data_IF_939526969081
#
_entry.id   IF_939526969081
#
_cell.length_a   1.000
_cell.length_b   1.000
_cell.length_c   1.000
_cell.angle_alpha   90.00
_cell.angle_beta   90.00
_cell.angle_gamma   90.00
#
_symmetry.space_group_name_H-M   'P 1'
#
loop_
_entity.id
_entity.type
_entity.pdbx_description
1 polymer ?
#
# COMPACT_ATOMS: atom_id res chain seq x y z
N UNK A 1 31.30 -50.35 -17.76
CA UNK A 1 31.57 -49.05 -17.02
C UNK A 1 30.56 -47.86 -17.72
N UNK A 2 29.67 -47.62 -17.21
CA UNK A 2 28.89 -46.35 -17.32
C UNK A 2 28.72 -45.25 -16.53
N UNK A 3 29.04 -44.25 -16.53
CA UNK A 3 30.01 -43.37 -15.69
C UNK A 3 28.39 -42.20 -16.02
N UNK A 4 27.86 -42.43 -14.51
CA UNK A 4 26.54 -41.60 -14.06
C UNK A 4 27.06 -40.16 -13.29
N UNK A 5 26.83 -38.94 -14.60
CA UNK A 5 26.94 -37.62 -13.83
C UNK A 5 25.76 -37.37 -13.28
N UNK A 6 26.12 -37.23 -11.95
CA UNK A 6 25.22 -36.54 -11.62
C UNK A 6 25.20 -34.57 -11.16
N UNK A 7 24.45 -34.51 -11.68
CA UNK A 7 24.37 -33.13 -11.98
C UNK A 7 23.78 -32.64 -10.70
N UNK A 8 24.71 -31.88 -9.24
CA UNK A 8 23.86 -31.44 -8.40
C UNK A 8 23.68 -30.03 -8.53
N UNK A 9 22.53 -29.90 -9.06
CA UNK A 9 21.35 -28.45 -9.15
C UNK A 9 21.69 -28.20 -7.91
N UNK A 10 23.19 -26.59 -7.88
CA UNK A 10 22.77 -25.82 -6.55
C UNK A 10 21.71 -25.04 -6.90
N UNK A 11 20.34 -25.07 -6.01
CA UNK A 11 19.55 -24.20 -5.77
C UNK A 11 20.37 -22.95 -4.63
N UNK A 12 20.44 -22.27 -5.58
CA UNK A 12 21.09 -20.74 -4.88
C UNK A 12 19.69 -20.51 -4.41
N UNK A 13 19.39 -20.49 -3.08
CA UNK A 13 18.32 -19.87 -2.13
C UNK A 13 19.28 -18.38 -2.40
N UNK A 14 18.26 -17.34 -3.56
CA UNK A 14 19.05 -16.12 -3.11
C UNK A 14 18.23 -15.66 -1.98
N UNK A 15 18.73 -15.45 -0.78
CA UNK A 15 17.88 -14.52 0.31
C UNK A 15 18.32 -13.06 0.21
N UNK A 16 17.02 -12.74 -0.51
CA UNK A 16 16.39 -11.40 -0.52
C UNK A 16 16.88 -10.31 0.28
N UNK A 17 17.77 -10.46 1.07
CA UNK A 17 17.96 -9.40 1.79
C UNK A 17 18.07 -7.91 1.74
N UNK A 18 17.09 -7.49 2.62
CA UNK A 18 16.73 -5.84 2.49
C UNK A 18 17.71 -5.13 3.27
N UNK A 19 18.48 -4.12 1.74
CA UNK A 19 19.75 -3.73 2.69
C UNK A 19 18.70 -2.57 3.22
N UNK A 20 19.84 -1.88 4.26
CA UNK A 20 19.06 -1.07 4.97
C UNK A 20 20.37 -0.31 4.63
N UNK A 21 19.98 1.43 5.48
CA UNK A 21 20.86 2.75 5.68
C UNK A 21 20.16 3.69 6.20
N UNK A 22 20.34 4.70 7.24
CA UNK A 22 20.50 5.76 7.34
C UNK A 22 20.32 6.98 7.09
N UNK A 23 19.21 7.10 7.21
CA UNK A 23 18.84 8.87 6.40
C UNK A 23 18.31 9.92 7.66
N UNK A 24 18.84 10.74 8.24
CA UNK A 24 18.90 12.04 9.47
C UNK A 24 18.67 10.91 10.92
N UNK A 25 18.92 10.24 10.61
CA UNK A 25 18.97 8.89 12.14
C UNK A 25 17.91 7.79 12.23
N UNK A 26 17.36 8.08 11.06
CA UNK A 26 16.01 6.89 10.81
C UNK A 26 16.87 5.85 10.12
N UNK A 27 16.47 4.57 10.29
CA UNK A 27 16.94 3.23 9.70
C UNK A 27 15.76 3.16 8.46
N UNK A 28 15.99 2.87 7.18
CA UNK A 28 15.25 2.12 6.10
C UNK A 28 15.23 0.82 6.09
N UNK A 29 14.58 0.13 5.40
CA UNK A 29 14.97 -1.24 5.02
C UNK A 29 14.52 -1.18 3.38
N UNK A 30 15.50 -1.21 2.32
CA UNK A 30 14.68 -1.56 1.04
C UNK A 30 14.84 -3.29 0.38
N UNK A 31 13.88 -3.49 -0.48
CA UNK A 31 14.14 -4.95 -0.46
C UNK A 31 13.87 -4.58 -2.48
N UNK A 32 15.14 -4.83 -2.73
CA UNK A 32 15.20 -4.59 -4.34
C UNK A 32 14.24 -6.06 -5.00
N UNK A 33 13.94 -5.32 -5.99
CA UNK A 33 12.99 -6.86 -7.04
C UNK A 33 13.71 -7.82 -7.38
N UNK A 34 13.75 -8.99 -7.66
CA UNK A 34 14.74 -9.62 -8.61
C UNK A 34 14.84 -9.02 -9.94
N UNK A 35 13.81 -8.65 -10.78
CA UNK A 35 14.55 -7.30 -11.57
C UNK A 35 13.70 -6.17 -12.05
N UNK A 36 14.74 -5.20 -12.38
CA UNK A 36 14.61 -3.91 -12.19
C UNK A 36 14.77 -3.00 -13.42
N UNK A 37 13.85 -2.05 -13.76
CA UNK A 37 14.77 -1.12 -14.74
C UNK A 37 14.96 0.29 -14.42
N UNK A 38 15.30 1.50 -14.94
CA UNK A 38 15.58 2.66 -14.81
C UNK A 38 13.96 3.32 -14.48
N UNK A 39 12.80 2.64 -14.75
CA UNK A 39 11.71 2.89 -14.65
C UNK A 39 10.76 2.44 -13.58
N UNK A 40 11.43 1.45 -12.67
CA UNK A 40 11.11 0.85 -11.85
C UNK A 40 10.66 1.64 -10.36
N UNK A 41 9.60 1.66 -10.14
CA UNK A 41 8.75 2.37 -8.95
C UNK A 41 8.97 2.14 -7.66
N UNK A 42 8.47 2.84 -7.06
CA UNK A 42 8.81 2.48 -5.21
C UNK A 42 7.24 2.67 -4.49
N UNK A 43 7.20 1.24 -3.60
CA UNK A 43 6.47 1.14 -3.08
C UNK A 43 6.54 1.39 -1.52
N UNK A 44 6.22 2.45 -0.63
CA UNK A 44 7.14 2.72 0.53
C UNK A 44 5.76 1.75 1.33
N UNK A 45 6.48 1.46 2.60
CA UNK A 45 5.72 0.50 3.64
C UNK A 45 5.43 0.82 5.15
N UNK A 46 4.87 1.50 5.06
CA UNK A 46 4.46 2.18 6.96
C UNK A 46 4.05 1.05 7.49
N UNK A 47 4.89 0.58 8.60
CA UNK A 47 4.66 -0.38 9.91
C UNK A 47 3.64 0.37 10.78
N UNK A 48 2.80 -0.75 11.50
CA UNK A 48 2.16 -0.12 12.88
C UNK A 48 3.04 1.02 13.77
N UNK A 49 2.45 1.18 14.68
CA UNK A 49 3.31 2.09 15.55
C UNK A 49 4.25 1.59 15.76
N UNK A 50 5.30 2.62 15.78
CA UNK A 50 7.10 2.14 16.21
C UNK A 50 7.80 0.90 16.21
N UNK A 51 6.78 0.56 15.03
CA UNK A 51 7.77 -0.94 14.30
C UNK A 51 8.55 -0.53 13.00
N UNK A 52 9.64 -1.50 13.31
CA UNK A 52 10.83 -1.25 12.51
C UNK A 52 10.43 -1.28 11.21
N UNK A 53 11.08 -0.92 10.07
CA UNK A 53 11.09 -1.84 8.94
C UNK A 53 11.05 -2.65 8.27
N UNK A 54 12.60 -3.27 9.02
CA UNK A 54 12.25 -5.49 8.44
C UNK A 54 11.26 -5.80 9.13
N UNK A 55 10.28 -5.44 10.57
CA UNK A 55 9.00 -6.07 10.60
C UNK A 55 8.16 -5.97 9.90
N UNK A 56 8.21 -4.66 9.49
CA UNK A 56 7.15 -4.05 8.49
C UNK A 56 7.14 -5.02 7.26
N UNK A 57 8.07 -4.98 6.56
CA UNK A 57 8.64 -5.76 5.10
C UNK A 57 8.29 -7.59 5.36
N UNK A 58 8.40 -7.82 6.37
CA UNK A 58 8.00 -9.66 6.76
C UNK A 58 7.22 -9.72 7.11
N UNK A 59 6.11 -8.45 7.67
CA UNK A 59 4.68 -8.82 8.19
C UNK A 59 3.91 -7.91 6.66
N UNK A 60 4.12 -7.68 5.86
CA UNK A 60 3.21 -7.42 4.51
C UNK A 60 3.20 -8.05 3.82
N UNK A 61 4.65 -8.72 3.34
CA UNK A 61 4.73 -9.59 2.24
C UNK A 61 4.43 -9.32 1.07
N UNK A 62 4.70 -8.55 0.74
CA UNK A 62 4.79 -7.43 -0.77
C UNK A 62 5.85 -8.16 -2.15
N UNK A 63 6.67 -9.16 -1.44
CA UNK A 63 7.50 -9.93 -2.19
C UNK A 63 7.04 -10.04 -3.57
N UNK A 64 5.94 -11.02 -3.78
CA UNK A 64 5.70 -11.23 -5.22
C UNK A 64 4.93 -10.27 -6.40
N UNK A 65 4.43 -8.90 -5.32
CA UNK A 65 3.55 -8.16 -5.95
C UNK A 65 5.01 -7.47 -7.01
N UNK A 66 6.22 -7.21 -6.03
CA UNK A 66 7.35 -6.24 -5.67
C UNK A 66 8.30 -6.85 -7.42
N UNK A 67 8.51 -8.51 -6.83
CA UNK A 67 8.89 -9.33 -8.46
C UNK A 67 8.05 -8.80 -9.98
N UNK A 68 6.98 -9.29 -9.41
CA UNK A 68 5.74 -8.71 -11.16
C UNK A 68 5.96 -7.54 -11.80
N UNK A 69 6.21 -6.31 -11.05
CA UNK A 69 6.05 -5.01 -10.61
C UNK A 69 7.21 -4.39 -11.49
N UNK A 70 8.32 -4.80 -10.56
CA UNK A 70 9.12 -4.70 -10.44
C UNK A 70 9.44 -3.25 -9.62
N UNK A 71 9.19 -3.42 -8.54
CA UNK A 71 8.90 -2.12 -7.50
C UNK A 71 9.86 -2.73 -6.25
N UNK A 72 10.59 -1.32 -6.30
CA UNK A 72 11.24 -1.83 -5.27
C UNK A 72 10.36 -1.41 -3.40
N UNK A 73 10.31 -2.28 -2.54
CA UNK A 73 9.87 -1.86 -1.29
C UNK A 73 10.49 -1.06 -0.46
N UNK A 74 9.82 0.09 -0.24
CA UNK A 74 10.72 0.71 1.08
C UNK A 74 10.00 1.00 2.08
N UNK A 75 10.48 0.32 3.23
CA UNK A 75 10.18 0.48 4.89
C UNK A 75 11.29 1.44 5.35
N UNK A 76 10.38 2.41 6.18
CA UNK A 76 11.51 3.74 7.11
C UNK A 76 11.00 2.76 9.14
N UNK A 77 11.68 2.44 9.89
CA UNK A 77 11.50 2.36 11.36
C UNK A 77 10.85 3.93 11.90
N UNK A 78 10.21 4.56 11.27
CA UNK A 78 9.68 5.38 11.84
C UNK A 78 9.23 5.14 13.53
N UNK A 79 9.65 6.39 14.77
CA UNK A 79 9.29 5.91 15.72
C UNK A 79 8.87 7.45 16.41
N UNK A 80 8.75 7.90 17.28
CA UNK A 80 8.50 9.41 18.25
C UNK A 80 7.74 9.91 17.45
N UNK A 81 7.63 11.47 18.20
CA UNK A 81 7.63 12.64 17.00
C UNK A 81 6.68 13.05 15.82
N UNK A 82 5.17 12.34 16.04
CA UNK A 82 4.44 12.42 15.43
C UNK A 82 4.83 11.84 13.58
N UNK A 83 5.65 11.37 13.62
CA UNK A 83 6.25 10.85 12.56
C UNK A 83 5.23 10.60 10.89
N UNK A 84 3.65 10.33 11.40
CA UNK A 84 2.58 10.37 10.63
C UNK A 84 2.60 12.12 9.88
N UNK A 85 2.85 13.13 10.48
CA UNK A 85 2.78 14.50 9.87
C UNK A 85 4.13 14.85 8.75
N UNK A 86 3.79 14.61 7.81
CA UNK A 86 5.26 14.86 7.22
C UNK A 86 6.14 16.17 6.77
N UNK A 87 4.90 17.26 6.80
CA UNK A 87 5.56 18.52 7.11
C UNK A 87 6.31 18.76 7.63
N UNK A 88 6.32 18.07 9.43
CA UNK A 88 7.10 18.71 10.28
C UNK A 88 8.83 17.83 10.20
N UNK A 89 8.91 16.85 9.63
CA UNK A 89 10.52 16.11 9.54
C UNK A 89 10.60 14.79 8.40
N UNK A 90 9.32 14.05 8.99
CA UNK A 90 9.36 12.66 8.39
C UNK A 90 9.18 12.90 6.66
N UNK A 91 8.46 13.48 6.39
CA UNK A 91 8.84 13.72 4.48
C UNK A 91 9.60 14.15 4.17
N UNK A 92 10.47 14.95 4.57
CA UNK A 92 11.49 15.42 4.09
C UNK A 92 12.77 14.24 4.22
N UNK A 93 12.76 13.45 5.37
CA UNK A 93 13.41 12.14 5.75
C UNK A 93 13.45 10.90 4.49
N UNK A 94 12.08 10.49 4.25
CA UNK A 94 11.77 9.85 3.38
C UNK A 94 11.89 10.34 1.97
N UNK A 95 11.94 11.55 1.49
CA UNK A 95 12.26 11.75 0.45
C UNK A 95 13.34 11.65 -0.02
N UNK A 96 14.25 11.92 1.15
CA UNK A 96 16.46 11.87 1.41
C UNK A 96 16.25 10.60 0.92
N UNK A 97 15.65 9.12 1.76
CA UNK A 97 15.38 8.22 1.65
C UNK A 97 15.12 7.62 0.14
N UNK A 98 14.35 8.05 -0.45
CA UNK A 98 13.76 7.66 -1.90
C UNK A 98 14.94 8.27 -2.80
N UNK A 99 15.04 9.36 -2.36
CA UNK A 99 16.58 9.78 -3.38
C UNK A 99 17.61 8.83 -3.69
N UNK A 100 17.56 8.57 -2.35
CA UNK A 100 19.21 7.57 -1.50
C UNK A 100 18.92 6.44 -2.67
N UNK A 101 17.74 5.54 -2.78
CA UNK A 101 17.17 4.61 -3.52
C UNK A 101 17.64 4.76 -4.85
N UNK A 102 16.64 5.95 -5.74
CA UNK A 102 16.95 6.08 -7.39
C UNK A 102 18.27 6.35 -7.79
N UNK A 103 19.07 6.99 -6.92
CA UNK A 103 20.51 7.15 -6.99
C UNK A 103 21.10 6.52 -6.89
N UNK A 104 20.87 5.24 -6.04
CA UNK A 104 21.75 3.89 -6.08
C UNK A 104 21.57 2.78 -6.84
N UNK A 105 20.23 2.83 -7.68
CA UNK A 105 19.92 2.27 -8.67
C UNK A 105 19.87 2.59 -10.12
N UNK A 106 19.92 3.61 -10.04
CA UNK A 106 19.92 4.33 -11.29
C UNK A 106 18.06 4.41 -11.76
N UNK A 107 17.58 4.55 -10.78
CA UNK A 107 15.87 4.68 -11.22
C UNK A 107 15.99 5.73 -11.81
N UNK A 108 15.11 6.57 -12.70
CA UNK A 108 13.89 8.12 -13.25
C UNK A 108 13.32 8.19 -12.38
N UNK A 109 12.99 9.32 -11.83
CA UNK A 109 11.79 9.68 -10.46
C UNK A 109 10.48 9.12 -11.48
N UNK A 110 9.75 7.99 -10.65
CA UNK A 110 8.60 8.06 -11.20
C UNK A 110 7.24 8.51 -9.67
N UNK A 111 6.16 7.80 -9.87
CA UNK A 111 5.26 7.91 -9.20
C UNK A 111 5.41 6.86 -7.93
N UNK A 112 5.29 7.24 -6.80
CA UNK A 112 5.30 6.64 -4.93
C UNK A 112 4.34 5.79 -5.12
N UNK A 113 4.22 4.84 -4.48
CA UNK A 113 2.90 4.07 -4.05
C UNK A 113 3.03 4.03 -2.69
N UNK A 114 2.12 4.31 -1.56
CA UNK A 114 1.96 3.85 -0.39
C UNK A 114 0.96 2.94 0.59
N UNK A 115 1.72 1.87 1.23
CA UNK A 115 0.54 1.13 2.33
C UNK A 115 0.81 1.21 3.61
N UNK A 116 0.25 1.27 4.60
CA UNK A 116 0.15 1.01 5.61
C UNK A 116 -1.01 0.72 6.84
N UNK A 117 -0.74 0.26 7.91
CA UNK A 117 -1.50 -0.27 9.14
C UNK A 117 -1.55 0.58 10.11
N UNK A 118 -2.71 1.03 10.71
CA UNK A 118 -2.71 1.86 11.75
C UNK A 118 -2.16 3.25 11.90
N UNK A 119 -1.02 3.38 12.44
CA UNK A 119 0.00 4.73 12.55
C UNK A 119 0.51 4.73 10.97
N UNK A 120 0.54 3.38 10.33
CA UNK A 120 1.42 3.39 8.64
C UNK A 120 -0.02 3.55 8.37
N UNK A 121 -1.00 3.62 8.37
CA UNK A 121 -2.40 4.01 7.86
C UNK A 121 -2.65 5.65 7.82
N UNK A 122 -2.18 6.10 8.94
CA UNK A 122 -2.12 7.45 9.41
C UNK A 122 -1.07 8.06 8.15
N UNK A 123 -0.06 7.47 8.30
CA UNK A 123 1.36 7.65 7.01
C UNK A 123 0.97 7.67 5.75
N UNK A 124 0.15 6.90 5.31
CA UNK A 124 -0.02 6.58 3.66
C UNK A 124 -0.96 7.98 3.71
N UNK A 125 -2.03 7.81 4.56
CA UNK A 125 -3.04 9.09 3.94
C UNK A 125 -2.44 10.52 4.01
N UNK A 126 -1.70 10.72 5.19
CA UNK A 126 -1.09 11.98 5.43
C UNK A 126 0.19 12.56 4.24
N UNK A 127 0.94 11.27 4.07
CA UNK A 127 1.89 11.91 2.90
C UNK A 127 1.50 11.77 1.64
N UNK A 128 0.12 11.11 1.23
CA UNK A 128 -0.45 10.93 0.07
C UNK A 128 -0.99 12.44 -0.11
N UNK A 129 -1.34 13.25 1.61
CA UNK A 129 -2.46 14.66 0.87
C UNK A 129 -0.94 15.47 1.26
N UNK A 130 0.16 15.15 1.44
CA UNK A 130 1.55 16.07 1.48
C UNK A 130 2.14 16.61 0.42
N UNK A 131 2.04 15.54 -0.38
CA UNK A 131 2.51 15.15 -2.25
C UNK A 131 1.65 14.74 -3.13
N UNK A 132 0.50 15.20 -3.23
CA UNK A 132 -0.66 14.05 -4.16
C UNK A 132 0.21 14.06 -5.40
N UNK A 133 0.46 14.81 -5.69
CA UNK A 133 1.64 14.86 -7.62
C UNK A 133 2.29 13.88 -7.60
N UNK A 134 2.81 13.32 -6.23
CA UNK A 134 3.56 12.27 -6.22
C UNK A 134 3.55 10.80 -6.46
N UNK A 135 1.82 10.92 -5.85
CA UNK A 135 1.34 9.82 -5.37
C UNK A 135 0.93 8.55 -6.44
N UNK A 136 0.84 7.63 -7.34
CA UNK A 136 0.33 6.87 -7.63
C UNK A 136 -0.97 6.26 -7.28
N UNK A 137 -0.81 5.43 -6.32
CA UNK A 137 -2.10 4.73 -5.55
C UNK A 137 -1.13 4.86 -3.79
N UNK A 138 -2.60 4.89 -3.23
CA UNK A 138 -2.31 4.40 -1.76
C UNK A 138 -3.24 4.08 -1.12
N UNK A 139 -2.97 3.34 0.31
CA UNK A 139 -3.62 2.38 0.73
C UNK A 139 -3.26 2.34 2.37
N UNK A 140 -4.61 2.32 3.11
CA UNK A 140 -4.33 2.30 4.41
C UNK A 140 -5.64 1.12 5.05
N UNK A 141 -4.56 0.73 6.59
CA UNK A 141 -5.92 -0.41 6.75
C UNK A 141 -5.70 0.48 8.35
N UNK A 142 -7.01 0.28 8.84
CA UNK A 142 -7.76 0.51 10.10
C UNK A 142 -6.29 2.08 11.05
N UNK A 143 -6.49 2.76 10.00
CA UNK A 143 -6.55 4.30 10.31
C UNK A 143 -7.31 4.57 10.66
N UNK A 144 -7.05 5.52 11.58
CA UNK A 144 -7.76 6.65 12.67
C UNK A 144 -7.60 8.79 12.06
N UNK A 145 -6.57 8.38 11.47
CA UNK A 145 -6.23 10.09 10.89
C UNK A 145 -6.29 10.02 9.09
N UNK A 146 -6.97 10.85 8.77
CA UNK A 146 -7.28 11.01 7.66
C UNK A 146 -7.08 12.74 7.39
N UNK A 147 -6.44 12.97 5.80
CA UNK A 147 -6.75 14.41 5.75
C UNK A 147 -8.11 15.04 6.03
N UNK A 148 -8.67 16.37 6.29
CA UNK A 148 -9.43 17.33 6.01
C UNK A 148 -10.12 17.36 5.53
N UNK A 149 -9.71 17.50 4.05
CA UNK A 149 -10.36 17.57 2.83
C UNK A 149 -9.82 16.71 1.63
N UNK A 150 -10.60 16.33 1.02
CA UNK A 150 -10.30 15.22 0.02
C UNK A 150 -9.62 16.39 -0.83
N UNK A 151 -8.64 15.60 -1.97
CA UNK A 151 -7.74 16.04 -3.05
C UNK A 151 -8.75 15.83 -3.89
N UNK A 152 -9.12 17.28 -4.84
CA UNK A 152 -9.50 16.92 -6.45
C UNK A 152 -8.08 16.29 -7.43
N UNK A 153 -8.91 15.13 -8.33
CA UNK A 153 -8.16 14.35 -8.82
C UNK A 153 -7.48 13.21 -7.90
N UNK A 154 -8.04 12.65 -7.36
CA UNK A 154 -7.44 11.96 -6.47
C UNK A 154 -6.78 11.02 -6.81
N UNK A 155 -5.64 10.09 -6.55
CA UNK A 155 -5.08 8.89 -6.62
C UNK A 155 -5.65 7.91 -6.45
N UNK A 156 -6.04 6.60 -7.24
CA UNK A 156 -6.64 5.47 -6.29
C UNK A 156 -6.30 5.12 -5.08
N UNK A 157 -7.06 4.54 -4.31
CA UNK A 157 -6.61 4.44 -2.69
C UNK A 157 -7.80 3.01 -2.65
N UNK A 158 -7.15 2.59 -1.24
CA UNK A 158 -7.89 1.51 -0.56
C UNK A 158 -8.05 1.57 0.58
N UNK A 159 -9.16 1.91 0.85
CA UNK A 159 -9.38 1.62 2.89
C UNK A 159 -10.02 0.31 3.36
N UNK A 160 -9.43 -0.22 4.17
CA UNK A 160 -9.73 -1.60 4.89
C UNK A 160 -10.06 -0.68 6.26
N UNK A 161 -10.71 -1.60 6.77
CA UNK A 161 -10.91 -1.88 8.51
C UNK A 161 -12.15 -2.75 8.99
N UNK A 162 -11.54 -2.92 10.41
CA UNK A 162 -12.41 -3.81 10.92
C UNK A 162 -13.61 -3.14 12.04
N UNK A 163 -14.62 -3.83 12.01
CA UNK A 163 -15.86 -3.51 12.15
C UNK A 163 -15.88 -3.29 13.62
N UNK A 164 -15.07 -4.09 14.37
CA UNK A 164 -15.41 -3.80 15.63
C UNK A 164 -14.31 -3.10 16.01
N UNK A 165 -13.41 -2.77 15.49
CA UNK A 165 -12.69 -1.57 15.64
C UNK A 165 -13.36 -0.18 15.40
N UNK A 166 -14.49 0.42 16.40
CA UNK A 166 -15.41 1.14 15.99
C UNK A 166 -15.13 2.75 15.90
N UNK A 167 -14.23 3.46 16.19
CA UNK A 167 -13.82 4.68 15.93
C UNK A 167 -13.11 4.74 14.78
N UNK A 168 -12.47 3.78 14.80
CA UNK A 168 -11.53 3.95 13.19
C UNK A 168 -12.55 3.26 12.24
N UNK A 169 -13.10 2.66 12.55
CA UNK A 169 -14.17 2.01 11.18
C UNK A 169 -15.17 3.47 10.79
N UNK A 170 -15.32 3.91 12.12
CA UNK A 170 -16.00 4.85 11.57
C UNK A 170 -15.61 6.64 10.34
N UNK A 171 -14.68 6.75 11.55
CA UNK A 171 -13.51 7.61 10.64
C UNK A 171 -13.01 7.21 9.25
N UNK A 172 -12.83 5.90 9.17
CA UNK A 172 -12.68 5.39 7.92
C UNK A 172 -13.86 5.61 6.87
N UNK A 173 -14.66 5.21 7.48
CA UNK A 173 -16.19 4.83 6.49
C UNK A 173 -16.09 6.89 5.92
N UNK A 174 -16.41 7.34 6.80
CA UNK A 174 -16.68 8.69 6.68
C UNK A 174 -15.65 9.47 5.85
N UNK A 175 -14.80 9.18 5.81
CA UNK A 175 -13.41 9.72 4.87
C UNK A 175 -13.62 8.48 3.31
N UNK A 176 -13.88 7.14 3.37
CA UNK A 176 -14.12 7.12 1.94
C UNK A 176 -15.21 7.64 1.02
N UNK A 177 -16.41 8.13 1.95
CA UNK A 177 -17.36 8.32 1.10
C UNK A 177 -17.22 9.99 0.88
N UNK A 178 -16.67 11.03 1.69
CA UNK A 178 -16.22 12.17 1.05
C UNK A 178 -15.27 12.11 0.06
N UNK A 179 -13.88 11.11 -0.21
CA UNK A 179 -13.03 10.61 -1.27
C UNK A 179 -13.62 10.45 -2.25
N UNK A 180 -14.86 9.91 -2.78
CA UNK A 180 -15.56 9.58 -3.42
C UNK A 180 -16.69 9.98 -4.26
N UNK A 181 -17.07 10.89 -3.13
CA UNK A 181 -17.92 12.25 -3.60
C UNK A 181 -17.10 13.66 -4.54
N UNK A 182 -15.43 13.73 -4.05
CA UNK A 182 -14.85 14.68 -4.57
C UNK A 182 -14.08 13.76 -5.73
N UNK A 183 -14.97 13.05 -6.43
CA UNK A 183 -14.49 12.46 -7.60
C UNK A 183 -13.45 10.86 -7.60
N UNK A 184 -12.59 10.97 -6.24
CA UNK A 184 -11.63 9.79 -6.01
C UNK A 184 -12.18 8.27 -6.45
N UNK A 185 -11.26 7.67 -6.81
CA UNK A 185 -11.51 6.11 -7.00
C UNK A 185 -11.02 5.37 -5.61
N UNK A 186 -11.86 5.42 -4.89
CA UNK A 186 -11.32 4.45 -3.56
C UNK A 186 -12.65 3.13 -3.80
N UNK A 187 -11.60 2.08 -2.83
CA UNK A 187 -11.98 0.43 -3.10
C UNK A 187 -12.31 0.79 -1.22
N UNK A 188 -13.35 1.04 -0.92
CA UNK A 188 -13.70 0.15 1.04
C UNK A 188 -14.07 -0.87 0.93
N UNK A 189 -13.45 -1.57 2.27
CA UNK A 189 -14.09 -3.11 2.22
C UNK A 189 -13.52 -2.98 4.13
N UNK A 190 -14.90 -3.01 4.57
CA UNK A 190 -14.51 -3.34 6.04
C UNK A 190 -14.77 -4.85 6.40
N UNK A 191 -14.19 -5.22 7.54
CA UNK A 191 -13.89 -6.74 7.99
C UNK A 191 -14.99 -7.20 8.87
N UNK A 192 -15.67 -7.85 8.95
CA UNK A 192 -17.18 -8.09 10.61
C UNK A 192 -16.47 -8.89 11.44
N UNK A 193 -16.54 -8.48 12.79
CA UNK A 193 -16.00 -9.17 13.52
C UNK A 193 -14.57 -9.08 13.65
N UNK A 194 -13.95 -8.08 13.32
CA UNK A 194 -12.53 -7.70 13.47
C UNK A 194 -11.91 -6.93 14.01
N UNK A 195 -10.84 -6.61 14.97
CA UNK A 195 -10.64 -5.35 15.89
C UNK A 195 -9.82 -4.66 15.18
N UNK A 196 -8.88 -4.13 15.77
CA UNK A 196 -7.44 -3.54 15.71
C UNK A 196 -7.00 -4.76 15.51
N UNK A 197 -6.53 -5.34 14.64
CA UNK A 197 -5.80 -5.80 14.04
C UNK A 197 -5.28 -5.69 12.48
N UNK A 198 -4.37 -6.41 12.20
CA UNK A 198 -3.84 -6.34 10.55
C UNK A 198 -4.73 -8.08 9.90
N UNK A 199 -5.26 -8.06 9.35
CA UNK A 199 -5.96 -9.24 8.90
C UNK A 199 -5.22 -9.79 7.97
N UNK A 200 -5.01 -11.26 8.05
CA UNK A 200 -4.59 -11.81 6.44
C UNK A 200 -5.17 -11.85 5.49
N UNK A 201 -6.94 -11.59 5.38
CA UNK A 201 -7.72 -10.89 4.50
C UNK A 201 -7.51 -9.61 4.09
N UNK A 202 -7.55 -8.66 5.05
CA UNK A 202 -7.19 -7.18 4.25
C UNK A 202 -5.69 -7.15 3.83
N UNK A 203 -4.64 -8.41 4.12
CA UNK A 203 -3.31 -8.38 3.36
C UNK A 203 -3.42 -9.16 1.71
N UNK A 204 -4.14 -10.14 1.97
CA UNK A 204 -4.59 -10.71 0.36
C UNK A 204 -5.76 -9.36 -0.67
N UNK A 205 -6.25 -8.45 0.13
CA UNK A 205 -6.69 -7.82 -1.32
C UNK A 205 -5.93 -6.52 -1.05
N UNK A 206 -5.37 -6.25 -0.34
CA UNK A 206 -3.99 -5.35 -0.79
C UNK A 206 -3.15 -5.51 -1.68
N UNK A 207 -2.43 -6.52 -1.45
CA UNK A 207 -1.87 -7.25 -2.58
C UNK A 207 -2.61 -7.35 -4.38
N UNK A 208 -3.85 -8.06 -3.96
CA UNK A 208 -4.46 -7.79 -5.17
C UNK A 208 -4.76 -6.65 -5.70
N UNK A 209 -5.39 -5.55 -4.99
CA UNK A 209 -5.34 -3.96 -5.31
C UNK A 209 -3.84 -3.22 -5.93
N UNK A 210 -3.01 -3.74 -5.29
CA UNK A 210 -1.69 -3.40 -5.85
C UNK A 210 -1.08 -4.24 -6.89
N UNK A 211 -1.80 -5.22 -7.27
CA UNK A 211 -1.41 -5.59 -8.21
C UNK A 211 -2.14 -5.59 -9.58
N UNK A 212 -3.49 -5.05 -9.42
CA UNK A 212 -4.65 -4.28 -10.64
C UNK A 212 -4.04 -3.15 -10.65
N UNK A 213 -3.67 -1.87 -9.81
CA UNK A 213 -3.13 -0.51 -8.97
C UNK A 213 -2.03 -0.21 -10.41
N UNK A 214 -0.74 -1.05 -10.26
CA UNK A 214 0.83 -1.22 -10.65
C UNK A 214 0.47 -2.15 -12.14
N UNK A 215 -0.35 -3.01 -12.54
CA UNK A 215 -0.52 -2.77 -14.27
C UNK A 215 -1.98 -1.47 -14.71
N UNK A 216 -1.99 -0.82 -13.80
CA UNK A 216 -3.17 0.26 -14.61
C UNK A 216 -4.12 0.11 -15.42
N UNK A 217 -4.57 -1.57 -14.71
CA UNK A 217 -5.71 -1.92 -15.47
C UNK A 217 -7.26 -0.95 -14.67
N UNK A 218 -8.20 -0.55 -15.34
CA UNK A 218 -9.40 -0.15 -15.15
C UNK A 218 -10.56 -0.98 -14.40
N UNK A 219 -11.18 -0.83 -13.44
CA UNK A 219 -12.09 -1.19 -13.49
C UNK A 219 -13.28 -2.00 -14.19
N UNK A 220 -13.24 -3.16 -13.54
CA UNK A 220 -14.10 -4.53 -14.47
C UNK A 220 -15.29 -4.56 -14.48
N UNK A 221 -15.72 -4.12 -12.76
CA UNK A 221 -17.31 -4.36 -12.17
C UNK A 221 -16.81 -3.12 -10.95
N UNK A 222 -18.49 -3.17 -10.54
CA UNK A 222 -18.73 -1.90 -9.15
C UNK A 222 -19.25 -2.39 -8.43
N UNK A 223 -18.84 -2.58 -7.07
CA UNK A 223 -20.13 -2.96 -5.86
C UNK A 223 -20.11 -1.60 -5.28
N UNK A 224 -21.80 -2.33 -4.78
CA UNK A 224 -21.86 -0.65 -3.74
C UNK A 224 -21.82 -1.16 -2.11
N UNK A 225 -21.58 -0.39 -1.69
CA UNK A 225 -20.99 -0.88 0.05
C UNK A 225 -22.03 -1.41 0.89
N UNK A 226 -23.16 -0.39 0.99
CA UNK A 226 -24.22 -0.99 1.68
C UNK A 226 -24.70 -2.66 1.85
N UNK A 227 -24.87 -3.20 0.55
CA UNK A 227 -25.51 -3.73 0.04
C UNK A 227 -24.15 -5.21 -0.74
N UNK A 228 -23.52 -4.98 -0.54
CA UNK A 228 -22.07 -5.73 -0.94
C UNK A 228 -22.44 -6.45 -2.32
N UNK A 229 -23.23 -5.49 -3.48
CA UNK A 229 -23.97 -6.02 -4.17
C UNK A 229 -22.82 -5.82 -5.63
N UNK A 230 -23.13 -6.31 -6.42
CA UNK A 230 -22.51 -5.93 -7.89
C UNK A 230 -23.70 -4.92 -8.95
N UNK A 231 -23.83 -4.10 -9.28
CA UNK A 231 -24.67 -3.35 -9.50
C UNK A 231 -23.75 -2.55 -11.14
N UNK A 232 -24.54 -2.22 -12.09
CA UNK A 232 -24.14 -0.82 -12.83
C UNK A 232 -23.69 0.18 -12.77
N UNK A 233 -22.67 0.24 -12.59
CA UNK A 233 -22.08 1.45 -12.18
C UNK A 233 -22.74 3.05 -12.11
N UNK A 234 -23.72 3.25 -13.03
CA UNK A 234 -24.48 4.47 -13.28
C UNK A 234 -25.94 4.34 -11.99
N UNK A 235 -26.06 3.15 -11.47
CA UNK A 235 -27.23 2.76 -10.17
C UNK A 235 -26.68 2.64 -9.04
N UNK A 236 -25.69 3.29 -9.04
CA UNK A 236 -24.87 3.21 -7.47
C UNK A 236 -24.48 4.92 -7.41
N UNK A 237 -25.11 4.95 -6.20
CA UNK A 237 -24.27 6.52 -5.84
C UNK A 237 -22.84 6.51 -5.69
N UNK A 238 -22.25 7.89 -6.13
CA UNK A 238 -20.49 8.08 -5.83
C UNK A 238 -20.52 8.04 -4.79
N UNK A 239 -20.71 8.13 -3.77
CA UNK A 239 -20.22 7.77 -2.17
C UNK A 239 -20.50 6.05 -1.57
N UNK A 240 -21.20 5.59 -2.49
CA UNK A 240 -20.78 4.39 -2.18
C UNK A 240 -20.55 3.43 -3.16
N UNK A 241 -19.94 3.69 -3.78
CA UNK A 241 -18.98 3.14 -5.33
C UNK A 241 -17.60 2.68 -5.34
N UNK A 242 -17.84 0.90 -5.36
CA UNK A 242 -16.41 0.47 -5.42
C UNK A 242 -16.07 0.18 -6.48
N UNK A 243 -14.73 0.68 -6.83
CA UNK A 243 -14.33 0.25 -7.87
C UNK A 243 -13.68 -1.00 -7.76
N UNK A 244 -14.02 -2.12 -8.45
CA UNK A 244 -13.46 -3.72 -8.72
C UNK A 244 -12.77 -4.41 -10.05
N UNK A 245 -11.73 -3.95 -9.82
CA UNK A 245 -10.61 -3.87 -11.01
C UNK A 245 -9.81 -5.26 -11.22
N UNK A 246 -10.70 -6.40 -10.81
CA UNK A 246 -10.00 -8.24 -11.19
C UNK A 246 -11.41 -8.70 -10.47
N UNK A 247 -11.93 -9.95 -10.91
CA UNK A 247 -12.32 -11.05 -10.67
C UNK A 247 -12.15 -11.47 -9.01
N UNK A 248 -10.33 -11.29 -9.00
CA UNK A 248 -9.67 -12.03 -7.76
C UNK A 248 -10.25 -10.95 -6.52
N UNK A 249 -10.77 -9.67 -6.93
CA UNK A 249 -10.77 -8.22 -6.22
C UNK A 249 -12.34 -8.25 -5.67
N UNK A 250 -12.94 -8.61 -6.75
CA UNK A 250 -14.39 -9.01 -6.54
C UNK A 250 -14.57 -10.23 -5.58
N UNK A 251 -14.08 -11.14 -5.62
CA UNK A 251 -14.03 -12.13 -4.46
C UNK A 251 -13.81 -11.66 -3.00
N UNK A 252 -12.83 -11.06 -3.03
CA UNK A 252 -12.09 -11.04 -1.63
C UNK A 252 -12.93 -9.64 -1.66
N UNK A 253 -13.48 -8.81 -2.10
CA UNK A 253 -14.56 -7.89 -1.57
C UNK A 253 -15.89 -8.37 -1.16
N UNK A 254 -16.13 -9.41 -1.77
CA UNK A 254 -17.67 -9.86 -1.39
C UNK A 254 -17.43 -10.95 -0.24
N UNK A 255 -16.38 -11.30 0.30
CA UNK A 255 -15.88 -12.31 1.09
C UNK A 255 -16.45 -11.29 2.98
#
# INVERSE_FOLDING_TARGET
MRVIWIVIGFLICINIFAEDFRIDGIRFFCRVPAKYNNHSRILVLFGGRNWPGNKTLQTYRFDAVADKHQVFLLSPSFHDRNYWEPEKWSGKTLLKAIATVERKYGLTPQKIYFYGYSAGGQCSALFYSWMPERVGAWAAHACGVYPNQPIQNAAPALITCGESDAERYQISRHFAYRYREAGGELLWKPYPETGHELSKDALKLAHAWFDAVLSEVKPVAYGEDDMLKIKPKKRIDVEYRNPLYSEKIRELWLK
#
